data_IF_982638719786
#
_entry.id   IF_982638719786
#
_cell.length_a   1.000
_cell.length_b   1.000
_cell.length_c   1.000
_cell.angle_alpha   90.00
_cell.angle_beta   90.00
_cell.angle_gamma   90.00
#
_symmetry.space_group_name_H-M   'P 1'
#
loop_
_entity.id
_entity.type
_entity.pdbx_description
1 polymer ?
#
# COMPACT_ATOMS: atom_id res chain seq x y z
N UNK A 1 -24.32 10.35 54.65
CA UNK A 1 -24.50 10.81 53.50
C UNK A 1 -23.03 10.72 52.87
N UNK A 2 -22.89 9.94 51.97
CA UNK A 2 -21.82 9.70 50.86
C UNK A 2 -21.82 9.93 50.16
N UNK A 3 -21.09 11.09 49.30
CA UNK A 3 -21.26 11.85 48.21
C UNK A 3 -20.00 10.79 47.31
N UNK A 4 -21.10 10.26 46.28
CA UNK A 4 -20.82 9.33 45.35
C UNK A 4 -20.38 10.25 44.11
N UNK A 5 -18.59 10.14 43.75
CA UNK A 5 -18.05 11.07 42.66
C UNK A 5 -18.10 10.18 41.73
N UNK A 6 -18.71 9.97 40.94
CA UNK A 6 -19.43 9.09 39.47
C UNK A 6 -18.17 9.88 38.36
N UNK A 7 -16.70 9.44 38.32
CA UNK A 7 -15.83 9.62 37.39
C UNK A 7 -16.46 9.40 36.03
N UNK A 8 -17.04 10.55 35.82
CA UNK A 8 -17.11 10.98 34.15
C UNK A 8 -16.16 10.76 33.54
N UNK A 9 -15.92 9.44 32.71
CA UNK A 9 -14.95 8.93 31.84
C UNK A 9 -15.25 10.46 30.50
N UNK A 10 -14.07 11.10 30.60
CA UNK A 10 -13.85 11.82 29.34
C UNK A 10 -13.57 10.46 27.91
N UNK A 11 -14.93 10.25 27.19
CA UNK A 11 -14.68 9.69 25.75
C UNK A 11 -13.77 10.52 25.59
N UNK A 12 -12.97 9.95 24.65
CA UNK A 12 -11.75 10.39 23.94
C UNK A 12 -12.16 11.69 22.75
N UNK A 13 -12.07 12.67 22.64
CA UNK A 13 -12.75 13.03 21.29
C UNK A 13 -12.15 12.56 20.39
N UNK A 14 -13.02 12.02 19.54
CA UNK A 14 -12.53 12.42 17.63
C UNK A 14 -12.06 10.64 17.33
N UNK A 15 -12.20 9.92 18.14
CA UNK A 15 -11.83 7.96 17.68
C UNK A 15 -13.19 7.79 16.67
N UNK A 16 -12.72 8.02 15.15
CA UNK A 16 -13.98 7.02 14.33
C UNK A 16 -13.68 6.03 14.29
N UNK A 17 -14.81 5.45 15.51
CA UNK A 17 -14.55 3.79 15.51
C UNK A 17 -14.59 2.95 14.42
N UNK A 18 -15.92 3.38 13.81
CA UNK A 18 -15.61 3.07 12.00
C UNK A 18 -14.57 2.64 11.14
N UNK A 19 -13.39 3.86 11.15
CA UNK A 19 -12.71 3.63 10.61
C UNK A 19 -11.40 2.43 11.31
N UNK A 20 -11.43 2.57 12.32
CA UNK A 20 -9.94 1.48 13.26
C UNK A 20 -10.96 0.34 13.25
N UNK A 21 -12.86 0.09 12.95
CA UNK A 21 -13.88 -1.29 12.71
C UNK A 21 -12.73 -1.72 11.32
N UNK A 22 -13.27 -0.77 9.94
CA UNK A 22 -13.11 -1.30 8.72
C UNK A 22 -10.96 -1.74 8.81
N UNK A 23 -10.73 -0.75 9.75
CA UNK A 23 -9.24 -1.83 9.74
C UNK A 23 -8.89 -2.84 10.43
N UNK A 24 -9.33 -3.24 11.27
CA UNK A 24 -9.39 -4.30 12.07
C UNK A 24 -9.83 -4.97 11.25
N UNK A 25 -11.34 -5.45 10.43
CA UNK A 25 -11.75 -6.20 9.41
C UNK A 25 -10.44 -6.48 8.40
N UNK A 26 -9.96 -5.41 7.67
CA UNK A 26 -8.73 -5.58 6.53
C UNK A 26 -8.03 -6.38 6.87
N UNK A 27 -7.39 -6.36 8.50
CA UNK A 27 -6.32 -6.77 8.88
C UNK A 27 -6.54 -8.25 8.98
N UNK A 28 -7.57 -8.38 9.26
CA UNK A 28 -8.12 -10.07 9.98
C UNK A 28 -8.49 -10.73 8.04
N UNK A 29 -8.69 -10.15 7.30
CA UNK A 29 -9.03 -10.24 5.66
C UNK A 29 -7.53 -10.65 5.17
N UNK A 30 -6.51 -9.90 5.54
CA UNK A 30 -5.28 -9.97 4.80
C UNK A 30 -4.55 -11.60 5.37
N UNK A 31 -4.91 -11.38 7.18
CA UNK A 31 -4.59 -12.94 7.95
C UNK A 31 -4.83 -14.02 7.01
N UNK A 32 -6.33 -14.13 6.82
CA UNK A 32 -6.81 -14.80 6.00
C UNK A 32 -6.54 -15.58 4.90
N UNK A 33 -5.79 -14.28 4.08
CA UNK A 33 -5.60 -14.24 2.92
C UNK A 33 -4.43 -15.22 2.82
N UNK A 34 -3.74 -14.95 3.30
CA UNK A 34 -2.05 -15.28 3.78
C UNK A 34 -2.33 -16.86 4.39
N UNK A 35 -3.49 -16.92 5.43
CA UNK A 35 -3.44 -18.01 5.61
C UNK A 35 -3.64 -19.26 4.70
N UNK A 36 -4.92 -19.11 3.67
CA UNK A 36 -4.96 -19.70 2.49
C UNK A 36 -3.97 -19.88 1.41
N UNK A 37 -2.73 -19.01 1.33
CA UNK A 37 -1.87 -18.84 0.53
C UNK A 37 -0.72 -19.92 1.57
N UNK A 38 -0.81 -19.99 2.48
CA UNK A 38 0.00 -21.12 3.42
C UNK A 38 -0.42 -22.39 3.05
N UNK A 39 -1.46 -22.37 3.56
CA UNK A 39 -2.34 -23.89 3.45
C UNK A 39 -1.97 -24.51 1.38
N UNK A 40 -2.24 -23.54 0.67
CA UNK A 40 -2.29 -23.85 -0.48
C UNK A 40 -0.35 -24.32 -0.99
N UNK A 41 0.58 -23.62 -0.87
CA UNK A 41 1.76 -23.28 -0.97
C UNK A 41 2.41 -24.38 -0.55
N UNK A 42 2.69 -24.22 1.50
CA UNK A 42 3.23 -25.04 1.82
C UNK A 42 2.52 -26.08 3.13
N UNK A 43 1.45 -26.53 2.50
CA UNK A 43 0.74 -27.59 2.99
C UNK A 43 0.42 -28.64 1.47
N UNK A 44 0.54 -27.80 0.46
CA UNK A 44 -0.16 -28.30 -0.91
C UNK A 44 -1.73 -28.82 -1.16
N UNK A 45 -2.68 -28.05 -0.32
CA UNK A 45 -3.94 -28.46 -0.38
C UNK A 45 -4.50 -27.01 -1.18
N UNK A 46 -5.07 -27.60 -2.36
CA UNK A 46 -4.68 -27.15 -3.52
C UNK A 46 -5.95 -26.75 -3.47
N UNK A 47 -6.83 -25.26 -3.89
CA UNK A 47 -7.53 -24.29 -3.85
C UNK A 47 -7.90 -23.80 -5.24
N UNK A 48 -8.90 -24.05 -5.72
CA UNK A 48 -9.01 -23.80 -7.50
C UNK A 48 -9.48 -22.07 -7.18
N UNK A 49 -10.35 -21.75 -6.20
CA UNK A 49 -11.03 -20.87 -6.20
C UNK A 49 -9.96 -19.48 -5.84
N UNK A 50 -8.97 -19.86 -5.21
CA UNK A 50 -7.83 -19.16 -4.86
C UNK A 50 -7.42 -18.83 -5.61
N UNK A 51 -6.45 -19.88 -6.15
CA UNK A 51 -5.44 -19.43 -7.46
C UNK A 51 -6.61 -18.12 -8.76
N UNK A 52 -7.91 -19.07 -8.83
CA UNK A 52 -8.21 -18.21 -9.83
C UNK A 52 -8.88 -16.61 -9.42
N UNK A 53 -9.86 -16.63 -10.27
CA UNK A 53 -10.32 -14.99 -10.28
C UNK A 53 -10.79 -14.35 -9.00
N UNK A 54 -11.42 -15.45 -7.72
CA UNK A 54 -11.70 -15.19 -6.49
C UNK A 54 -10.79 -14.56 -5.70
N UNK A 55 -9.57 -15.01 -5.87
CA UNK A 55 -8.68 -15.35 -4.83
C UNK A 55 -8.30 -13.93 -5.40
N UNK A 56 -7.72 -13.48 -6.50
CA UNK A 56 -7.05 -12.69 -7.02
C UNK A 56 -8.15 -11.37 -6.82
N UNK A 57 -9.31 -11.52 -6.79
CA UNK A 57 -10.24 -9.58 -6.47
C UNK A 57 -10.12 -9.42 -5.32
N UNK A 58 -10.38 -10.87 -4.32
CA UNK A 58 -9.83 -10.75 -2.64
C UNK A 58 -8.61 -9.89 -2.45
N UNK A 59 -7.45 -10.25 -2.80
CA UNK A 59 -6.27 -9.81 -2.61
C UNK A 59 -6.27 -8.28 -2.75
N UNK A 60 -6.65 -7.65 -4.11
CA UNK A 60 -6.61 -6.34 -5.01
C UNK A 60 -8.26 -5.99 -3.84
N UNK A 61 -9.15 -6.05 -3.55
CA UNK A 61 -9.91 -5.45 -2.07
C UNK A 61 -8.80 -5.30 -1.06
N UNK A 62 -8.60 -5.87 -0.32
CA UNK A 62 -7.65 -6.21 0.68
C UNK A 62 -6.62 -4.66 0.21
N UNK A 63 -6.07 -4.84 -0.14
CA UNK A 63 -4.58 -3.67 -1.07
C UNK A 63 -5.69 -2.53 -1.35
N UNK A 64 -6.60 -2.33 -2.09
CA UNK A 64 -7.40 -1.30 -2.12
C UNK A 64 -7.98 -0.23 -1.01
N UNK A 65 -8.42 -1.35 0.19
CA UNK A 65 -9.40 -0.96 1.37
C UNK A 65 -8.11 -0.05 2.16
N UNK A 66 -7.13 -1.51 2.32
CA UNK A 66 -5.38 -0.55 2.87
C UNK A 66 -4.59 0.46 3.01
N UNK A 67 -5.02 0.63 1.04
CA UNK A 67 -4.32 1.90 0.68
C UNK A 67 -4.99 3.00 1.35
N UNK A 68 -6.72 2.78 1.16
CA UNK A 68 -7.59 4.14 0.86
C UNK A 68 -7.93 4.32 2.75
N UNK A 69 -7.88 3.20 3.79
CA UNK A 69 -7.81 4.06 4.64
C UNK A 69 -6.90 4.36 4.95
N UNK A 70 -5.69 3.72 5.01
CA UNK A 70 -4.25 4.96 5.18
C UNK A 70 -4.31 6.16 4.52
N UNK A 71 -4.50 6.46 3.56
CA UNK A 71 -4.77 7.61 2.62
C UNK A 71 -6.01 8.68 3.64
N UNK A 72 -6.72 7.97 3.67
CA UNK A 72 -7.90 8.98 4.32
C UNK A 72 -7.56 9.21 6.08
N UNK A 73 -6.65 8.42 6.59
CA UNK A 73 -6.26 8.41 8.32
C UNK A 73 -5.67 9.60 7.67
N UNK A 74 -4.86 9.59 7.13
CA UNK A 74 -3.26 10.47 7.10
C UNK A 74 -3.31 11.48 8.24
N UNK A 75 -4.23 12.96 7.08
CA UNK A 75 -5.04 13.97 8.35
C UNK A 75 -4.72 14.05 9.72
N UNK A 76 -5.47 12.59 10.14
CA UNK A 76 -5.51 12.61 11.59
C UNK A 76 -4.53 12.05 12.38
N UNK A 77 -3.35 11.55 11.46
CA UNK A 77 -2.12 11.09 12.09
C UNK A 77 -1.16 12.11 13.12
N UNK A 78 -0.68 11.81 14.02
CA UNK A 78 0.65 12.62 14.39
C UNK A 78 1.96 12.31 13.99
N UNK A 79 3.01 12.74 13.58
CA UNK A 79 4.15 12.34 13.26
C UNK A 79 3.87 11.48 11.73
N UNK A 80 3.83 11.81 11.17
CA UNK A 80 3.66 11.15 9.77
C UNK A 80 4.90 10.58 9.46
N UNK A 81 5.88 11.49 9.09
CA UNK A 81 7.14 11.09 8.81
C UNK A 81 7.96 10.25 9.72
N UNK A 82 7.45 9.77 11.25
CA UNK A 82 8.21 8.77 12.18
C UNK A 82 7.47 7.44 11.70
N UNK A 83 6.56 7.56 11.38
CA UNK A 83 5.59 6.42 11.39
C UNK A 83 5.94 5.31 9.95
N UNK A 84 6.16 6.85 8.93
CA UNK A 84 6.58 6.57 7.52
C UNK A 84 7.63 5.70 7.24
N UNK A 85 8.56 6.05 8.83
CA UNK A 85 10.07 5.37 8.51
C UNK A 85 9.83 4.60 9.39
N UNK A 86 8.86 3.72 10.31
CA UNK A 86 8.78 2.40 10.92
C UNK A 86 7.87 1.55 9.62
N UNK A 87 7.10 1.64 9.02
CA UNK A 87 6.15 1.14 8.01
C UNK A 87 7.38 1.06 6.73
N UNK A 88 8.27 1.57 6.60
CA UNK A 88 9.12 1.21 5.28
C UNK A 88 10.03 0.43 6.26
N UNK A 89 10.73 0.83 7.84
CA UNK A 89 11.67 -0.20 7.82
C UNK A 89 11.09 -1.49 7.81
N UNK A 90 9.70 -2.05 8.61
CA UNK A 90 8.92 -2.95 8.51
C UNK A 90 9.04 -3.87 7.04
N UNK A 91 8.65 -2.52 6.02
CA UNK A 91 8.29 -3.24 4.89
C UNK A 91 10.32 -3.93 4.22
N UNK A 92 11.14 -2.78 4.35
CA UNK A 92 12.56 -3.55 4.25
C UNK A 92 12.40 -4.63 4.54
N UNK A 93 12.74 -4.71 6.71
CA UNK A 93 12.30 -5.91 7.21
C UNK A 93 12.12 -7.79 6.55
N UNK A 94 10.49 -7.06 5.90
CA UNK A 94 10.34 -8.16 5.31
C UNK A 94 11.03 -8.84 4.06
N UNK A 95 11.31 -7.42 3.25
CA UNK A 95 12.10 -7.82 2.10
C UNK A 95 13.27 -8.47 2.62
N UNK A 96 14.10 -8.26 3.59
CA UNK A 96 15.40 -8.93 4.11
C UNK A 96 15.06 -10.26 4.59
N UNK A 97 14.27 -10.44 5.13
CA UNK A 97 13.86 -11.81 5.55
C UNK A 97 13.26 -13.28 4.15
N UNK A 98 12.18 -12.54 3.60
CA UNK A 98 11.77 -13.18 2.59
C UNK A 98 13.30 -13.69 1.21
N UNK A 99 14.57 -12.78 1.37
CA UNK A 99 15.62 -13.11 0.59
C UNK A 99 16.22 -13.53 0.78
N UNK A 100 16.38 -14.11 2.53
CA UNK A 100 17.26 -14.94 2.87
C UNK A 100 16.55 -16.53 2.99
N UNK A 101 15.34 -16.44 3.68
CA UNK A 101 14.96 -17.58 3.87
C UNK A 101 13.62 -18.12 3.01
N UNK A 102 13.15 -17.26 2.00
CA UNK A 102 12.25 -17.77 0.63
C UNK A 102 12.54 -17.02 -0.10
N UNK A 103 13.84 -17.22 -1.15
CA UNK A 103 14.25 -16.30 -2.02
C UNK A 103 13.30 -16.83 -3.39
N UNK A 104 12.63 -17.43 -3.66
CA UNK A 104 11.69 -18.21 -4.76
C UNK A 104 10.41 -17.03 -4.70
N UNK A 105 9.94 -16.95 -3.57
CA UNK A 105 9.04 -16.07 -2.78
C UNK A 105 9.14 -15.06 -2.33
N UNK A 106 10.01 -14.24 -2.63
CA UNK A 106 10.47 -13.00 -2.36
C UNK A 106 9.76 -11.86 -2.75
N UNK A 107 10.00 -10.97 -1.39
CA UNK A 107 8.88 -10.06 -1.67
C UNK A 107 9.77 -8.77 -1.78
N UNK A 108 10.22 -8.11 -2.80
CA UNK A 108 10.60 -6.86 -2.95
C UNK A 108 9.94 -5.72 -3.37
N UNK A 109 9.76 -4.30 -2.34
CA UNK A 109 9.12 -3.18 -2.77
C UNK A 109 7.43 -3.74 -2.72
N UNK A 110 7.43 -4.57 -1.71
CA UNK A 110 5.95 -4.56 -1.19
C UNK A 110 5.17 -3.83 -0.70
N UNK A 111 3.93 -4.18 -0.21
CA UNK A 111 2.71 -2.96 -0.12
C UNK A 111 3.36 -2.24 1.17
N UNK A 112 3.75 -2.91 2.08
CA UNK A 112 4.39 -1.93 3.12
C UNK A 112 4.81 -0.87 2.92
N UNK A 113 6.37 -1.31 2.27
CA UNK A 113 7.73 -0.41 1.70
C UNK A 113 6.68 0.49 0.51
N UNK A 114 6.00 0.39 -0.30
CA UNK A 114 4.83 1.71 -0.98
C UNK A 114 4.29 2.67 0.29
N UNK A 115 3.58 1.71 1.24
CA UNK A 115 2.68 2.59 2.21
C UNK A 115 3.80 3.86 3.15
N UNK A 116 4.77 2.93 3.38
CA UNK A 116 6.33 3.83 4.26
C UNK A 116 6.28 5.08 3.35
N UNK A 117 6.41 4.79 2.03
CA UNK A 117 7.41 5.81 1.23
C UNK A 117 6.05 6.65 0.93
N UNK A 118 5.04 6.13 0.62
CA UNK A 118 3.61 7.53 0.27
C UNK A 118 2.97 8.17 2.10
N UNK A 119 3.72 7.69 2.70
CA UNK A 119 3.43 8.90 3.96
C UNK A 119 4.65 9.38 4.18
N UNK A 120 5.99 9.32 3.90
CA UNK A 120 7.53 9.75 3.80
C UNK A 120 7.00 11.13 3.09
N UNK A 121 6.49 10.60 1.74
CA UNK A 121 6.28 11.88 0.75
C UNK A 121 4.78 12.40 1.29
N UNK A 122 4.20 11.90 1.73
CA UNK A 122 2.93 13.12 2.22
C UNK A 122 3.67 13.68 3.28
N UNK A 123 4.23 13.38 4.01
CA UNK A 123 4.79 14.16 5.38
C UNK A 123 6.03 15.08 4.88
N UNK A 124 6.51 15.16 4.33
CA UNK A 124 7.48 16.19 3.44
C UNK A 124 6.72 16.94 2.53
N UNK A 125 5.83 16.78 1.75
CA UNK A 125 4.75 17.31 0.58
C UNK A 125 3.90 18.15 1.92
N UNK A 126 3.15 17.92 2.82
CA UNK A 126 2.39 18.27 3.70
C UNK A 126 2.03 19.78 3.54
N UNK A 127 3.33 20.56 3.64
CA UNK A 127 3.10 22.06 3.58
C UNK A 127 2.65 22.44 1.99
N UNK A 128 2.86 21.81 1.48
CA UNK A 128 2.09 22.33 -0.31
C UNK A 128 0.70 21.59 -0.58
N UNK A 129 0.76 19.97 -0.29
CA UNK A 129 -0.42 20.10 0.07
C UNK A 129 -1.83 20.47 0.72
N UNK A 130 -1.57 21.10 1.95
CA UNK A 130 -2.55 22.08 2.43
C UNK A 130 -3.34 23.57 2.18
N UNK A 131 -2.15 23.61 0.77
CA UNK A 131 -2.21 24.96 0.61
C UNK A 131 -3.15 24.22 -1.06
N UNK A 132 -4.06 23.19 -1.50
CA UNK A 132 -4.37 22.72 -2.51
C UNK A 132 -5.89 22.38 -1.91
N UNK A 133 -7.15 23.16 -2.87
CA UNK A 133 -7.65 22.84 -2.21
C UNK A 133 -8.62 21.21 -2.81
N UNK A 134 -9.44 20.45 -1.75
CA UNK A 134 -9.48 18.99 -1.80
C UNK A 134 -9.79 18.12 -3.46
N UNK A 135 -10.68 19.38 -4.26
CA UNK A 135 -11.07 18.96 -5.51
C UNK A 135 -10.08 19.34 -6.51
N UNK A 136 -9.13 20.13 -6.09
CA UNK A 136 -8.08 20.24 -7.07
C UNK A 136 -6.96 19.31 -6.75
N UNK A 137 -6.65 18.95 -5.42
CA UNK A 137 -5.88 17.66 -5.16
C UNK A 137 -5.95 16.04 -5.84
N UNK A 138 -7.68 15.68 -5.61
CA UNK A 138 -8.24 14.99 -6.24
C UNK A 138 -8.15 15.03 -7.55
N UNK A 139 -8.24 15.88 -8.64
CA UNK A 139 -8.44 16.17 -9.81
C UNK A 139 -6.65 15.85 -10.37
N UNK A 140 -5.81 16.49 -9.64
CA UNK A 140 -4.35 16.25 -10.10
C UNK A 140 -4.07 15.02 -9.71
N UNK A 141 -4.03 14.30 -8.99
CA UNK A 141 -4.14 12.71 -8.16
C UNK A 141 -4.77 11.88 -9.58
N UNK A 142 -5.99 12.03 -10.12
CA UNK A 142 -6.79 11.42 -11.05
C UNK A 142 -5.61 11.61 -12.57
N UNK A 143 -5.18 12.90 -12.73
CA UNK A 143 -4.82 13.03 -13.62
C UNK A 143 -3.05 12.09 -13.98
N UNK A 144 -2.51 12.53 -12.39
CA UNK A 144 -0.99 11.72 -12.24
C UNK A 144 -1.42 9.88 -12.71
N UNK A 145 -2.42 9.72 -11.92
CA UNK A 145 -2.72 8.21 -12.03
C UNK A 145 -3.15 7.90 -13.60
N UNK A 146 -3.84 8.58 -14.49
CA UNK A 146 -4.21 8.17 -15.39
C UNK A 146 -3.22 8.21 -16.81
N UNK A 147 -1.53 9.15 -16.05
CA UNK A 147 -0.75 9.73 -16.80
C UNK A 147 0.22 8.28 -16.68
N UNK A 148 0.55 8.06 -15.42
CA UNK A 148 1.41 6.96 -14.70
C UNK A 148 0.81 5.12 -15.18
N UNK A 149 -0.31 5.13 -15.24
CA UNK A 149 -0.48 3.69 -14.61
C UNK A 149 -0.10 2.76 -16.01
N UNK A 150 0.66 3.36 -16.80
CA UNK A 150 1.13 2.40 -18.14
C UNK A 150 2.78 2.96 -17.96
N UNK A 151 3.01 2.96 -17.18
CA UNK A 151 4.48 3.03 -17.07
C UNK A 151 5.67 1.58 -16.95
N UNK A 152 4.43 0.43 -16.43
CA UNK A 152 5.21 -0.79 -16.50
C UNK A 152 4.98 -1.06 -17.92
N UNK A 153 4.22 -0.50 -18.71
CA UNK A 153 4.38 -0.85 -20.20
C UNK A 153 5.18 -0.82 -21.04
N UNK A 154 5.94 0.46 -20.65
CA UNK A 154 6.71 1.24 -21.03
C UNK A 154 6.62 2.71 -21.86
N UNK A 155 5.51 3.42 -21.19
CA UNK A 155 4.85 4.61 -22.00
C UNK A 155 3.80 5.17 -21.14
N UNK A 156 4.34 6.37 -21.11
CA UNK A 156 3.47 7.88 -20.04
C UNK A 156 1.63 7.91 -21.21
N UNK A 157 1.12 8.41 -20.51
CA UNK A 157 -0.43 8.55 -21.06
C UNK A 157 -0.78 7.42 -21.25
N UNK A 158 -2.27 7.75 -21.69
CA UNK A 158 -3.40 6.61 -22.63
C UNK A 158 -4.14 7.13 -24.22
N UNK A 159 -4.42 6.01 -24.43
CA UNK A 159 -4.99 6.34 -25.90
C UNK A 159 -4.02 6.55 -26.94
N UNK A 160 -4.23 7.41 -27.74
CA UNK A 160 -3.29 7.88 -28.83
C UNK A 160 -2.22 8.86 -28.27
N UNK A 161 -2.37 9.25 -27.43
CA UNK A 161 -1.00 10.71 -25.98
C UNK A 161 -0.07 9.20 -25.71
N UNK A 162 1.22 8.95 -26.21
CA UNK A 162 1.85 7.89 -25.86
C UNK A 162 3.68 9.02 -25.67
N UNK A 163 4.04 8.72 -24.68
CA UNK A 163 5.25 8.94 -24.56
C UNK A 163 5.85 8.13 -24.16
N UNK A 164 6.94 7.32 -25.22
CA UNK A 164 7.60 6.31 -24.96
C UNK A 164 8.81 6.32 -24.07
N UNK A 165 9.09 5.48 -23.05
CA UNK A 165 10.03 5.86 -21.90
C UNK A 165 11.33 5.09 -22.36
N UNK A 166 12.43 5.31 -22.19
CA UNK A 166 13.93 5.02 -22.50
C UNK A 166 13.74 3.47 -21.84
N UNK A 167 14.31 2.83 -22.71
CA UNK A 167 14.78 1.86 -22.01
C UNK A 167 15.36 1.46 -21.04
N UNK A 168 16.74 1.89 -20.93
CA UNK A 168 17.20 2.62 -19.76
C UNK A 168 17.05 2.29 -18.39
N UNK A 169 15.44 3.41 -18.39
CA UNK A 169 14.88 2.72 -16.76
C UNK A 169 14.65 1.91 -16.61
N UNK A 170 14.24 0.71 -17.72
CA UNK A 170 13.98 -0.56 -16.93
C UNK A 170 15.37 -1.48 -17.17
N UNK A 171 16.75 -1.19 -16.88
CA UNK A 171 17.81 -2.31 -16.91
C UNK A 171 18.02 -2.56 -15.46
N UNK A 172 17.08 -2.24 -14.41
CA UNK A 172 17.79 -2.26 -13.08
C UNK A 172 16.68 -2.53 -11.89
N UNK A 173 17.06 -3.64 -11.20
CA UNK A 173 16.08 -3.79 -9.57
C UNK A 173 15.80 -2.24 -9.06
N UNK A 174 16.63 -1.27 -9.41
CA UNK A 174 16.69 0.11 -8.30
C UNK A 174 15.10 0.89 -8.94
N UNK A 175 14.98 1.09 -10.36
CA UNK A 175 14.14 1.58 -11.00
C UNK A 175 12.65 1.25 -10.87
N UNK A 176 12.49 -0.43 -10.13
CA UNK A 176 11.39 -1.04 -10.19
C UNK A 176 10.71 -0.48 -8.91
N UNK A 177 11.27 0.37 -7.92
CA UNK A 177 10.52 1.01 -6.71
C UNK A 177 9.87 2.48 -7.01
N UNK A 178 10.03 2.21 -8.79
CA UNK A 178 9.31 3.31 -9.08
C UNK A 178 8.37 3.26 -10.18
N UNK A 179 8.33 1.55 -10.64
CA UNK A 179 7.35 0.87 -11.42
C UNK A 179 8.33 0.78 -12.40
N UNK A 180 9.72 1.18 -12.92
CA UNK A 180 10.49 0.80 -14.09
C UNK A 180 10.55 -0.61 -13.80
N UNK A 181 10.17 -1.63 -13.56
CA UNK A 181 11.07 -2.77 -13.84
C UNK A 181 11.18 -4.07 -15.44
N UNK A 182 12.71 -4.53 -14.93
CA UNK A 182 13.28 -5.06 -15.98
C UNK A 182 12.28 -6.69 -15.97
N UNK A 183 12.38 -6.88 -17.13
CA UNK A 183 11.28 -8.41 -17.65
C UNK A 183 11.72 -9.60 -16.82
N UNK A 184 12.97 -9.91 -16.17
CA UNK A 184 13.34 -10.32 -14.89
C UNK A 184 12.89 -10.38 -14.19
N UNK A 185 12.87 -8.91 -13.46
CA UNK A 185 11.97 -8.75 -12.53
C UNK A 185 10.81 -10.03 -11.70
N UNK A 186 11.02 -10.01 -10.26
CA UNK A 186 9.90 -10.88 -9.90
C UNK A 186 10.02 -10.88 -8.71
N UNK A 187 8.51 -10.28 -7.36
CA UNK A 187 8.00 -10.33 -6.56
C UNK A 187 6.80 -10.77 -6.12
N UNK A 188 6.49 -11.67 -5.01
CA UNK A 188 4.65 -11.57 -4.78
C UNK A 188 4.11 -11.46 -4.32
N UNK A 189 4.57 -9.58 -3.46
CA UNK A 189 3.82 -8.97 -3.37
C UNK A 189 4.88 -7.84 -3.96
N UNK A 190 4.33 -7.39 -4.89
CA UNK A 190 4.66 -6.08 -5.87
C UNK A 190 4.05 -4.79 -5.52
N UNK A 191 4.26 -3.66 -5.28
CA UNK A 191 4.10 -2.12 -5.19
C UNK A 191 4.71 -1.11 -5.55
N UNK A 192 4.89 -0.74 -6.63
CA UNK A 192 5.26 0.26 -7.47
C UNK A 192 5.01 1.78 -6.81
N UNK A 193 5.77 2.73 -6.58
CA UNK A 193 5.24 4.31 -5.98
C UNK A 193 4.44 4.93 -7.38
N UNK A 194 4.90 4.47 -8.58
CA UNK A 194 4.02 5.13 -9.59
C UNK A 194 3.15 3.97 -9.92
N UNK A 195 2.21 3.76 -10.00
CA UNK A 195 1.42 2.80 -11.10
C UNK A 195 1.46 2.49 -12.11
#
# INVERSE_FOLDING_TARGET
MKNGHTTRQKTPAGRYALLDELRGLDLVSMMLYHACWDMMFLFGIWMDWYAGMPGRLWQQTICWVFILLSGFCAPFGRHMLRRGVTVFAAGALVTAVTLVFMPEDRVVFGVLTFLGSAMLLTGVLEPLLKKIPPAAGFAISAVLFALTRNVSAGYLGFGSLRLWLPQALYANCVTAYFGFYPWWFYSTDYFALLP
#
